data_IF_419943535845
#
_entry.id   IF_419943535845
#
_cell.length_a   1.000
_cell.length_b   1.000
_cell.length_c   1.000
_cell.angle_alpha   90.00
_cell.angle_beta   90.00
_cell.angle_gamma   90.00
#
_symmetry.space_group_name_H-M   'P 1'
#
loop_
_entity.id
_entity.type
_entity.pdbx_description
1 polymer ?
#
# COMPACT_ATOMS: atom_id res chain seq x y z
N UNK A 1 54.31 -28.62 -38.30
CA UNK A 1 53.61 -27.06 -38.47
C UNK A 1 52.23 -27.46 -38.93
N UNK A 2 51.12 -27.82 -37.92
CA UNK A 2 49.97 -28.18 -38.00
C UNK A 2 49.08 -27.22 -37.46
N UNK A 3 48.86 -25.82 -38.40
CA UNK A 3 47.85 -25.16 -37.47
C UNK A 3 46.58 -25.51 -37.09
N UNK A 4 46.13 -25.40 -35.54
CA UNK A 4 44.81 -26.17 -35.56
C UNK A 4 44.10 -24.93 -35.48
N UNK A 5 43.10 -24.58 -36.27
CA UNK A 5 41.99 -23.70 -36.74
C UNK A 5 41.25 -23.64 -35.10
N UNK A 6 41.46 -22.45 -34.52
CA UNK A 6 40.27 -22.39 -33.32
C UNK A 6 38.81 -22.19 -34.26
N UNK A 7 38.01 -22.85 -33.85
CA UNK A 7 37.01 -22.83 -33.97
C UNK A 7 35.89 -21.50 -33.27
N UNK A 8 35.72 -20.33 -33.43
CA UNK A 8 35.25 -19.42 -33.03
C UNK A 8 33.45 -19.57 -32.83
N UNK A 9 33.53 -20.56 -32.15
CA UNK A 9 31.56 -20.62 -31.58
C UNK A 9 31.09 -19.15 -31.61
N UNK A 10 30.90 -18.37 -31.91
CA UNK A 10 29.75 -17.62 -31.49
C UNK A 10 28.30 -17.68 -30.85
N UNK A 11 28.06 -17.79 -29.80
CA UNK A 11 26.73 -18.14 -29.04
C UNK A 11 26.13 -17.31 -29.40
N UNK A 12 25.14 -16.76 -30.35
CA UNK A 12 24.66 -15.93 -30.33
C UNK A 12 23.31 -16.61 -29.49
N UNK A 13 23.13 -15.52 -28.41
CA UNK A 13 21.70 -15.78 -27.24
C UNK A 13 22.37 -15.45 -26.17
N UNK A 14 21.52 -14.28 -26.18
CA UNK A 14 20.77 -13.82 -25.44
C UNK A 14 20.31 -12.49 -25.85
N UNK A 15 19.25 -12.32 -26.85
CA UNK A 15 18.22 -11.50 -27.15
C UNK A 15 17.48 -10.72 -25.37
N UNK A 16 18.93 -10.27 -24.74
CA UNK A 16 17.60 -9.58 -23.42
C UNK A 16 17.19 -8.42 -24.20
N UNK A 17 15.62 -8.88 -23.85
CA UNK A 17 14.63 -8.22 -24.16
C UNK A 17 14.54 -7.51 -22.92
N UNK A 18 14.98 -6.42 -22.61
CA UNK A 18 14.77 -5.32 -21.84
C UNK A 18 13.61 -5.25 -22.08
N UNK A 19 12.21 -5.95 -22.18
CA UNK A 19 10.77 -5.19 -21.75
C UNK A 19 11.37 -4.02 -21.03
N UNK A 20 11.42 -2.78 -21.53
CA UNK A 20 11.07 -1.48 -21.35
C UNK A 20 9.36 -1.76 -20.82
N UNK A 21 9.65 -1.91 -19.24
CA UNK A 21 8.04 -1.66 -18.78
C UNK A 21 7.95 -0.54 -19.23
N UNK A 22 6.90 -0.16 -20.12
CA UNK A 22 6.22 1.09 -20.19
C UNK A 22 5.05 1.48 -18.95
N UNK A 23 5.42 2.03 -17.90
CA UNK A 23 4.75 2.50 -16.97
C UNK A 23 3.87 3.50 -17.53
N UNK A 24 2.59 2.44 -17.80
CA UNK A 24 1.48 3.67 -18.13
C UNK A 24 0.56 4.03 -17.25
N UNK A 25 1.74 5.79 -17.36
CA UNK A 25 0.80 6.76 -16.47
C UNK A 25 -0.38 7.09 -16.68
N UNK A 26 -0.96 6.69 -16.10
CA UNK A 26 -2.76 6.95 -16.36
C UNK A 26 -2.81 8.54 -15.73
N UNK A 27 -2.28 9.45 -16.80
CA UNK A 27 -2.85 10.31 -16.37
C UNK A 27 -4.15 10.66 -16.88
N UNK A 28 -5.06 10.96 -15.98
CA UNK A 28 -6.52 11.27 -15.89
C UNK A 28 -6.84 12.25 -17.22
N UNK A 29 -7.89 12.02 -17.39
CA UNK A 29 -8.62 12.65 -18.10
C UNK A 29 -8.44 14.23 -18.91
N UNK A 30 -8.53 14.28 -20.49
CA UNK A 30 -9.40 15.27 -21.23
C UNK A 30 -9.67 15.03 -22.49
N UNK A 31 -10.83 14.33 -23.39
CA UNK A 31 -10.95 14.59 -24.05
C UNK A 31 -11.09 13.93 -25.59
N UNK A 32 -11.53 12.94 -25.69
CA UNK A 32 -11.69 12.22 -27.14
C UNK A 32 -12.43 13.00 -28.12
N UNK A 33 -11.60 13.51 -29.23
CA UNK A 33 -13.09 14.08 -30.84
C UNK A 33 -13.58 12.15 -31.29
N UNK A 34 -14.62 12.37 -31.43
CA UNK A 34 -15.48 11.25 -31.59
C UNK A 34 -15.12 10.73 -33.05
N UNK A 35 -15.34 9.75 -33.15
CA UNK A 35 -15.93 8.66 -34.49
C UNK A 35 -16.95 9.47 -35.30
N UNK A 36 -17.04 9.74 -36.17
CA UNK A 36 -18.09 9.93 -36.78
C UNK A 36 -19.05 9.03 -37.13
N UNK A 37 -20.41 8.81 -36.86
CA UNK A 37 -21.25 7.92 -37.53
C UNK A 37 -21.83 8.61 -38.64
N UNK A 38 -22.29 7.88 -39.51
CA UNK A 38 -22.41 8.85 -41.17
C UNK A 38 -24.17 9.16 -40.59
N UNK A 39 -24.53 9.82 -40.85
CA UNK A 39 -25.96 10.18 -41.56
C UNK A 39 -26.93 9.69 -41.33
N UNK A 40 -28.01 10.54 -40.45
CA UNK A 40 -29.57 10.44 -40.78
C UNK A 40 -30.36 12.12 -40.79
N UNK A 41 -30.70 12.95 -41.54
CA UNK A 41 -30.95 14.25 -41.72
C UNK A 41 -32.30 14.28 -40.83
N UNK A 42 -32.02 14.85 -39.54
CA UNK A 42 -33.82 15.41 -39.15
C UNK A 42 -33.70 16.96 -38.74
N UNK A 43 -33.32 18.16 -39.71
CA UNK A 43 -34.10 19.35 -39.19
C UNK A 43 -34.72 19.84 -37.98
N UNK A 44 -34.77 19.89 -37.18
CA UNK A 44 -35.38 21.37 -36.29
C UNK A 44 -34.72 22.30 -35.17
N UNK A 45 -34.57 23.47 -35.41
CA UNK A 45 -34.92 24.37 -34.34
C UNK A 45 -33.66 24.69 -32.88
N UNK A 46 -33.19 25.40 -33.12
CA UNK A 46 -33.11 26.93 -32.89
C UNK A 46 -33.32 26.78 -31.12
N UNK A 47 -32.18 27.23 -30.24
CA UNK A 47 -31.61 27.41 -29.16
C UNK A 47 -30.40 28.29 -28.57
N UNK A 48 -30.68 29.52 -29.21
CA UNK A 48 -29.58 30.03 -28.67
C UNK A 48 -29.38 30.66 -27.18
N UNK A 49 -28.23 30.31 -26.15
CA UNK A 49 -28.71 30.52 -24.75
C UNK A 49 -26.84 30.50 -24.54
N UNK A 50 -26.52 31.76 -24.84
CA UNK A 50 -25.65 32.53 -24.37
C UNK A 50 -25.56 32.63 -22.71
N UNK A 51 -24.98 32.10 -22.16
CA UNK A 51 -24.95 32.41 -20.05
C UNK A 51 -23.30 32.66 -20.22
N UNK A 52 -22.69 34.12 -20.32
CA UNK A 52 -21.37 34.50 -19.33
C UNK A 52 -21.85 34.05 -17.94
N UNK A 53 -20.74 33.57 -17.46
CA UNK A 53 -20.59 33.61 -15.54
C UNK A 53 -19.14 33.54 -15.56
N UNK A 54 -18.97 35.11 -15.41
CA UNK A 54 -17.02 35.66 -15.17
C UNK A 54 -17.34 35.90 -13.68
N UNK A 55 -17.07 35.12 -12.81
CA UNK A 55 -16.67 34.68 -11.22
C UNK A 55 -15.47 35.38 -10.87
N UNK A 56 -14.90 36.13 -11.01
CA UNK A 56 -13.87 36.84 -10.51
C UNK A 56 -13.78 36.78 -9.27
N UNK A 57 -13.49 36.25 -8.12
CA UNK A 57 -13.53 37.30 -6.28
C UNK A 57 -12.24 36.65 -6.34
N UNK A 58 -11.57 37.95 -5.80
CA UNK A 58 -10.32 37.83 -5.06
C UNK A 58 -9.92 37.82 -3.65
N UNK A 59 -8.61 38.10 -3.18
CA UNK A 59 -8.27 38.91 -2.24
C UNK A 59 -8.35 38.32 -1.03
N UNK A 60 -7.17 37.52 -0.42
CA UNK A 60 -6.63 37.52 1.06
C UNK A 60 -5.45 37.23 1.51
N UNK A 61 -5.06 38.62 1.36
CA UNK A 61 -3.32 38.36 2.27
C UNK A 61 -3.54 37.64 3.86
N UNK A 62 -2.85 37.05 3.82
CA UNK A 62 -2.35 36.82 5.28
C UNK A 62 -1.19 36.67 5.23
N UNK A 63 -0.13 37.65 5.77
CA UNK A 63 1.36 37.53 6.37
C UNK A 63 0.89 37.35 8.08
N UNK A 64 1.59 35.60 7.99
CA UNK A 64 1.51 35.84 9.68
C UNK A 64 3.12 35.19 9.60
N UNK A 65 3.53 36.26 10.92
CA UNK A 65 5.46 36.23 10.93
C UNK A 65 5.24 35.14 12.37
N UNK A 66 6.49 34.52 12.70
CA UNK A 66 6.78 33.82 14.19
C UNK A 66 7.30 32.25 13.49
N UNK A 67 9.15 33.11 13.58
CA UNK A 67 9.90 33.59 14.64
C UNK A 67 9.27 32.72 15.96
N UNK A 68 9.60 31.90 16.49
CA UNK A 68 9.90 31.25 17.82
C UNK A 68 11.06 30.15 17.32
N UNK A 69 12.32 30.45 17.68
CA UNK A 69 13.47 29.85 18.22
C UNK A 69 13.23 29.31 19.33
N UNK A 70 12.84 28.12 19.86
CA UNK A 70 13.01 27.37 21.34
C UNK A 70 13.77 26.73 21.45
N UNK A 71 15.58 26.74 21.94
CA UNK A 71 16.37 25.73 21.76
C UNK A 71 16.34 25.96 23.20
N UNK A 72 15.69 25.24 24.13
CA UNK A 72 15.97 25.01 25.41
C UNK A 72 15.52 23.96 26.64
N UNK A 73 15.41 22.31 26.12
CA UNK A 73 15.12 21.42 27.63
C UNK A 73 15.83 20.40 27.75
N UNK A 74 16.96 20.50 28.02
CA UNK A 74 18.06 19.73 28.47
C UNK A 74 17.26 19.84 30.31
N UNK A 75 16.45 18.95 30.65
CA UNK A 75 16.02 18.85 31.91
C UNK A 75 15.84 17.08 32.24
N UNK A 76 17.26 16.87 33.03
CA UNK A 76 17.52 15.48 33.74
C UNK A 76 16.45 15.52 35.10
N UNK A 77 15.67 14.57 35.04
CA UNK A 77 14.86 14.27 35.85
C UNK A 77 15.07 12.45 36.41
N UNK A 78 15.92 12.23 37.48
CA UNK A 78 15.94 11.17 38.11
C UNK A 78 14.43 11.45 39.48
N UNK A 79 13.85 10.99 39.54
CA UNK A 79 13.51 10.06 40.32
C UNK A 79 12.74 8.87 40.39
N UNK A 80 13.25 7.97 41.20
CA UNK A 80 13.61 7.62 42.53
C UNK A 80 12.00 8.07 43.24
N UNK A 81 10.92 6.68 42.68
CA UNK A 81 10.14 6.40 44.70
C UNK A 81 9.86 5.10 44.00
N UNK A 82 10.22 4.37 44.98
CA UNK A 82 9.83 3.15 45.69
C UNK A 82 8.30 3.23 46.72
N UNK A 83 7.79 2.08 46.91
CA UNK A 83 6.99 2.86 47.81
C UNK A 83 5.19 2.67 47.95
N UNK A 84 4.44 2.14 47.71
CA UNK A 84 3.00 2.30 48.41
C UNK A 84 2.64 0.45 48.08
N UNK A 85 3.27 0.16 49.28
CA UNK A 85 2.18 -0.34 50.64
C UNK A 85 0.81 -0.59 50.77
N UNK A 86 0.42 -1.87 50.37
CA UNK A 86 -0.80 -2.17 51.49
C UNK A 86 -1.49 -1.12 51.65
N UNK A 87 -3.03 -2.20 51.04
CA UNK A 87 -4.29 -1.35 51.36
C UNK A 87 -5.13 -2.46 50.93
N UNK A 88 -5.47 -3.37 51.77
CA UNK A 88 -6.36 -3.01 53.03
C UNK A 88 -7.43 -3.44 52.58
N UNK A 89 -8.10 -4.63 53.25
CA UNK A 89 -9.59 -5.68 53.42
C UNK A 89 -10.64 -4.65 53.69
N UNK A 90 -11.88 -4.72 53.18
CA UNK A 90 -12.97 -4.08 53.68
C UNK A 90 -14.30 -4.90 52.87
N UNK A 91 -14.94 -5.38 52.66
CA UNK A 91 -16.44 -5.15 53.62
C UNK A 91 -17.10 -4.39 53.09
N UNK A 92 -18.89 -4.53 52.61
CA UNK A 92 -19.54 -5.33 52.87
C UNK A 92 -20.26 -4.99 51.89
N UNK A 93 -21.68 -6.00 51.91
CA UNK A 93 -22.60 -5.81 51.21
C UNK A 93 -23.68 -4.70 51.17
N UNK A 94 -24.28 -4.39 49.79
CA UNK A 94 -25.28 -3.65 49.93
C UNK A 94 -26.02 -4.32 48.71
N UNK A 95 -27.11 -5.68 48.94
CA UNK A 95 -28.49 -5.97 48.56
C UNK A 95 -29.23 -4.63 48.42
N UNK A 96 -29.16 -4.06 47.30
CA UNK A 96 -30.09 -3.08 46.66
C UNK A 96 -30.89 -3.60 46.01
N UNK A 97 -31.89 -3.57 46.17
CA UNK A 97 -33.23 -4.10 45.17
C UNK A 97 -33.63 -2.76 44.33
N UNK A 98 -33.24 -2.40 42.99
CA UNK A 98 -33.71 -1.46 42.26
C UNK A 98 -34.21 -2.00 41.18
N UNK A 99 -35.48 -2.37 41.23
CA UNK A 99 -36.63 -2.25 40.42
C UNK A 99 -36.66 -0.86 39.35
N UNK A 100 -36.00 -1.12 38.21
CA UNK A 100 -35.98 -0.56 36.87
C UNK A 100 -36.85 -1.43 36.09
N UNK A 101 -37.81 -1.11 35.99
CA UNK A 101 -38.65 -1.50 34.45
C UNK A 101 -37.99 -0.53 33.12
N UNK A 102 -36.94 0.03 33.27
CA UNK A 102 -36.44 1.05 31.83
C UNK A 102 -36.31 -0.19 30.48
N UNK A 103 -37.24 0.10 29.87
CA UNK A 103 -37.46 0.53 28.56
C UNK A 103 -36.49 0.07 27.94
N UNK A 104 -35.83 -0.92 27.34
CA UNK A 104 -34.76 -1.92 26.92
C UNK A 104 -34.78 -0.85 25.39
N UNK A 105 -34.26 0.61 25.20
CA UNK A 105 -34.45 1.43 24.03
C UNK A 105 -32.56 0.79 23.97
N UNK A 106 -33.23 -0.13 23.01
CA UNK A 106 -32.19 -0.05 21.52
C UNK A 106 -30.80 0.86 21.67
N UNK A 107 -29.97 -0.24 22.45
CA UNK A 107 -28.65 -0.20 22.30
C UNK A 107 -28.14 0.08 20.55
N UNK A 108 -28.51 0.95 20.49
CA UNK A 108 -28.44 2.07 19.00
C UNK A 108 -26.49 1.42 18.88
N UNK A 109 -26.26 -0.13 18.22
CA UNK A 109 -25.18 0.05 17.68
C UNK A 109 -24.54 1.03 17.29
N UNK A 110 -23.77 2.01 17.80
CA UNK A 110 -22.09 2.63 17.52
C UNK A 110 -22.29 1.44 16.53
N UNK A 111 -22.64 0.76 15.62
CA UNK A 111 -21.59 -0.27 15.04
C UNK A 111 -20.43 0.98 14.53
N UNK A 112 -19.41 0.33 14.84
CA UNK A 112 -17.88 0.97 14.34
C UNK A 112 -18.16 0.15 13.05
N UNK A 113 -18.78 1.10 12.02
CA UNK A 113 -18.87 0.95 10.34
C UNK A 113 -17.28 0.57 10.44
N UNK A 114 -16.43 -0.50 11.06
CA UNK A 114 -15.81 -0.93 11.01
C UNK A 114 -15.40 -1.51 9.11
N UNK A 115 -14.14 -0.44 8.22
CA UNK A 115 -13.99 -0.22 6.52
C UNK A 115 -14.54 -2.04 6.64
N UNK A 116 -15.28 -2.24 5.44
CA UNK A 116 -15.50 -3.73 4.90
C UNK A 116 -14.46 -3.23 3.57
N UNK A 117 -12.96 -4.01 4.03
CA UNK A 117 -11.95 -3.95 2.87
C UNK A 117 -11.09 -5.61 2.62
N UNK A 118 -11.53 -5.52 1.20
CA UNK A 118 -11.29 -6.97 0.67
C UNK A 118 -9.60 -7.06 -0.34
N UNK A 119 -8.96 -7.09 -0.21
CA UNK A 119 -7.71 -7.08 -1.23
C UNK A 119 -6.99 -8.54 -1.66
N UNK A 120 -6.41 -8.73 -2.38
CA UNK A 120 -5.35 -9.94 -2.90
C UNK A 120 -4.17 -9.56 -3.33
N UNK A 121 -3.16 -10.14 -3.26
CA UNK A 121 -1.61 -10.19 -3.66
C UNK A 121 -1.51 -10.47 -5.41
N UNK A 122 -1.35 -9.94 -6.13
CA UNK A 122 -0.75 -10.16 -7.33
C UNK A 122 0.36 -10.56 -7.58
N UNK A 123 1.31 -11.58 -8.61
CA UNK A 123 2.75 -11.40 -8.44
C UNK A 123 2.66 -11.74 -9.93
N UNK A 124 3.82 -11.17 -10.61
CA UNK A 124 4.62 -11.53 -11.89
C UNK A 124 4.94 -13.00 -12.11
N UNK A 125 5.76 -13.55 -10.95
CA UNK A 125 6.22 -14.77 -10.91
C UNK A 125 6.05 -15.68 -9.37
N UNK A 126 5.45 -16.82 -9.13
CA UNK A 126 5.85 -17.79 -7.97
C UNK A 126 7.54 -18.18 -8.02
N UNK A 127 7.94 -18.31 -8.78
CA UNK A 127 8.98 -18.99 -8.94
C UNK A 127 10.10 -18.20 -9.73
N UNK A 128 11.42 -17.80 -8.99
CA UNK A 128 12.87 -17.06 -9.00
C UNK A 128 13.71 -17.96 -9.29
N UNK A 129 14.28 -18.08 -10.60
CA UNK A 129 15.85 -18.77 -10.51
C UNK A 129 16.85 -17.75 -10.97
N UNK A 130 17.76 -17.83 -9.46
CA UNK A 130 18.99 -16.96 -9.30
C UNK A 130 19.86 -17.62 -10.73
N UNK A 131 20.52 -16.21 -11.19
CA UNK A 131 21.41 -16.57 -12.32
C UNK A 131 22.34 -17.08 -11.83
N UNK A 132 23.40 -17.93 -12.76
CA UNK A 132 24.84 -18.15 -12.24
C UNK A 132 25.83 -16.92 -12.32
N UNK A 133 26.27 -16.21 -11.23
CA UNK A 133 27.03 -15.09 -11.50
C UNK A 133 26.57 -13.70 -10.88
N UNK A 134 27.10 -12.76 -10.86
CA UNK A 134 26.41 -11.34 -10.44
C UNK A 134 24.78 -11.05 -11.13
N UNK A 135 23.95 -10.96 -10.28
CA UNK A 135 23.18 -10.12 -11.19
C UNK A 135 21.44 -10.61 -9.51
N UNK A 136 20.80 -9.84 -9.69
CA UNK A 136 19.49 -9.74 -8.99
C UNK A 136 18.29 -10.05 -10.00
N UNK A 137 17.01 -10.75 -9.52
CA UNK A 137 16.06 -10.49 -10.18
C UNK A 137 14.94 -9.79 -9.81
N UNK A 138 14.01 -9.24 -10.36
CA UNK A 138 13.35 -7.69 -9.74
C UNK A 138 11.80 -8.59 -9.36
N UNK A 139 10.97 -8.62 -8.71
CA UNK A 139 9.73 -9.37 -8.56
C UNK A 139 8.88 -8.31 -8.27
N UNK A 140 7.65 -8.59 -9.91
CA UNK A 140 6.76 -6.97 -9.73
C UNK A 140 5.72 -7.77 -8.63
N UNK A 141 4.72 -7.02 -7.81
CA UNK A 141 3.23 -7.50 -6.55
C UNK A 141 3.01 -6.14 -7.00
N UNK A 142 1.48 -6.45 -7.47
CA UNK A 142 0.49 -5.22 -7.35
C UNK A 142 -0.56 -5.97 -6.05
N UNK A 143 -1.06 -4.82 -5.36
CA UNK A 143 -2.13 -4.96 -4.44
C UNK A 143 -3.36 -4.67 -4.78
N UNK A 144 -4.45 -5.56 -5.16
CA UNK A 144 -5.78 -5.16 -5.73
C UNK A 144 -6.66 -4.89 -4.50
N UNK A 145 -7.31 -3.55 -5.01
CA UNK A 145 -8.74 -3.40 -3.47
C UNK A 145 -9.64 -3.73 -3.85
N UNK A 146 -10.37 -5.23 -3.90
CA UNK A 146 -11.54 -5.86 -4.58
C UNK A 146 -13.04 -4.87 -4.07
N UNK A 147 -13.15 -4.87 -3.01
CA UNK A 147 -13.93 -4.17 -2.42
C UNK A 147 -13.48 -3.16 -1.33
N UNK A 148 -13.70 -2.03 -0.58
CA UNK A 148 -14.03 -1.04 -0.10
C UNK A 148 -14.75 -0.25 0.11
N UNK A 149 -15.30 0.19 1.39
CA UNK A 149 -16.71 0.96 1.89
C UNK A 149 -15.81 2.20 1.90
N UNK A 150 -15.17 2.46 1.87
CA UNK A 150 -13.97 4.23 1.95
C UNK A 150 -12.89 3.68 1.55
N UNK A 151 -12.21 4.97 1.14
CA UNK A 151 -11.04 5.13 1.16
C UNK A 151 -10.03 4.81 2.26
N UNK A 152 -8.90 4.06 1.97
CA UNK A 152 -7.93 3.32 2.86
C UNK A 152 -6.56 3.38 3.00
N UNK A 153 -5.68 3.69 3.09
CA UNK A 153 -4.42 3.37 3.09
C UNK A 153 -3.84 1.83 2.89
N UNK A 154 -3.05 1.41 2.70
CA UNK A 154 -2.44 -0.20 2.32
C UNK A 154 -0.85 -0.15 2.84
N UNK A 155 -0.54 -1.36 3.53
CA UNK A 155 1.28 -1.74 3.41
C UNK A 155 0.41 -3.46 3.40
N UNK A 156 2.02 -3.67 2.67
CA UNK A 156 2.10 -5.39 2.85
C UNK A 156 3.33 -5.43 3.60
N UNK A 157 3.07 -6.57 3.86
CA UNK A 157 4.42 -7.36 4.89
C UNK A 157 5.06 -8.11 4.02
N UNK A 158 6.41 -8.15 3.83
CA UNK A 158 7.42 -8.57 3.15
C UNK A 158 8.59 -9.30 3.72
N UNK A 159 9.49 -10.22 3.28
CA UNK A 159 10.40 -10.78 3.84
C UNK A 159 11.98 -9.68 4.42
N UNK A 160 12.63 -10.25 4.97
CA UNK A 160 13.41 -9.19 5.41
C UNK A 160 14.72 -9.02 4.76
N UNK A 161 14.67 -10.03 4.39
CA UNK A 161 15.76 -10.77 2.77
C UNK A 161 15.58 -9.53 1.55
N UNK A 162 14.60 -9.36 1.58
CA UNK A 162 14.15 -8.88 0.23
C UNK A 162 14.33 -7.30 0.25
N UNK A 163 14.38 -6.72 -0.93
CA UNK A 163 14.82 -5.05 -1.22
C UNK A 163 13.94 -4.54 -1.66
N UNK A 164 12.97 -3.47 -1.27
CA UNK A 164 12.13 -3.00 -2.11
C UNK A 164 12.66 -1.61 -2.95
N UNK A 165 12.47 -1.65 -3.88
CA UNK A 165 13.38 -0.76 -5.12
C UNK A 165 12.43 0.32 -5.79
N UNK A 166 10.98 0.13 -6.01
CA UNK A 166 10.36 1.05 -6.53
C UNK A 166 8.90 1.25 -6.85
N UNK A 167 8.22 1.75 -7.41
CA UNK A 167 6.83 1.34 -7.62
C UNK A 167 5.74 2.87 -7.28
N UNK A 168 5.06 2.25 -7.26
CA UNK A 168 3.84 3.63 -6.29
C UNK A 168 4.48 4.28 -5.46
N UNK A 169 4.21 5.29 -5.27
CA UNK A 169 4.85 6.00 -3.75
C UNK A 169 4.45 5.39 -2.53
N UNK A 170 5.84 4.88 -1.94
CA UNK A 170 5.75 4.35 -0.93
C UNK A 170 7.00 4.65 0.18
N UNK A 171 6.60 3.77 0.99
CA UNK A 171 7.92 3.96 2.48
C UNK A 171 7.96 2.55 2.81
N UNK A 172 9.10 2.20 3.27
CA UNK A 172 9.34 1.23 3.91
C UNK A 172 9.79 1.21 5.57
N UNK A 173 8.79 0.36 6.78
CA UNK A 173 9.07 0.25 7.23
C UNK A 173 9.08 -1.12 8.16
N UNK A 174 9.95 -1.32 9.40
CA UNK A 174 10.03 -2.11 10.32
C UNK A 174 9.35 -2.19 11.40
N UNK A 175 8.18 -2.67 12.20
CA UNK A 175 7.76 -3.57 13.30
C UNK A 175 7.94 -4.56 13.83
N UNK A 176 8.83 -4.33 15.10
CA UNK A 176 9.76 -5.38 15.69
C UNK A 176 10.80 -6.16 14.60
N UNK A 177 10.38 -7.32 14.07
CA UNK A 177 10.69 -8.32 13.52
C UNK A 177 10.33 -8.39 11.89
N UNK A 178 9.13 -7.71 11.45
CA UNK A 178 8.46 -7.55 10.69
C UNK A 178 8.40 -6.26 9.58
N UNK A 179 8.50 -6.15 8.50
CA UNK A 179 8.97 -5.33 7.24
C UNK A 179 7.86 -5.10 6.24
N UNK A 180 7.29 -4.19 6.21
CA UNK A 180 6.28 -3.77 5.07
C UNK A 180 6.52 -2.36 4.31
N UNK A 181 6.03 -2.60 3.21
CA UNK A 181 5.98 -1.47 2.45
C UNK A 181 4.46 -1.13 2.52
N UNK A 182 4.57 -0.20 2.64
CA UNK A 182 3.38 1.36 3.09
C UNK A 182 3.11 2.02 1.86
N UNK A 183 1.74 2.35 1.14
CA UNK A 183 1.52 2.96 0.26
C UNK A 183 1.03 4.61 0.72
N UNK A 184 1.85 5.55 0.32
CA UNK A 184 1.44 6.83 1.07
C UNK A 184 -0.04 7.61 0.37
N UNK A 185 -0.34 6.92 -0.44
CA UNK A 185 -1.96 7.33 -0.79
C UNK A 185 -2.93 6.74 -0.74
N UNK A 186 -4.07 6.69 -0.35
CA UNK A 186 -5.28 5.89 0.01
C UNK A 186 -5.68 5.71 -1.33
N UNK A 187 -6.28 4.26 -1.38
CA UNK A 187 -7.11 3.91 -2.40
C UNK A 187 -8.46 3.71 -2.44
N UNK A 188 -9.30 3.53 -3.26
CA UNK A 188 -10.82 2.65 -3.10
C UNK A 188 -10.61 1.94 -3.82
N UNK A 189 -11.94 1.15 -3.92
CA UNK A 189 -12.36 0.04 -4.62
C UNK A 189 -12.12 -0.28 -6.28
N UNK A 190 -11.76 -1.17 -6.69
CA UNK A 190 -10.45 -1.97 -8.02
C UNK A 190 -9.71 -1.23 -8.17
N UNK A 191 -9.27 -0.15 -7.13
CA UNK A 191 -7.69 0.25 -7.85
C UNK A 191 -6.56 -0.71 -7.09
N UNK A 192 -5.50 -0.63 -7.45
CA UNK A 192 -4.42 -1.48 -7.26
C UNK A 192 -2.75 -0.71 -7.41
N UNK A 193 -2.35 -0.75 -6.10
CA UNK A 193 -0.71 -0.66 -5.94
C UNK A 193 0.36 -1.31 -6.05
N UNK A 194 1.26 -0.90 -6.88
CA UNK A 194 2.22 -1.49 -7.19
C UNK A 194 3.52 -1.34 -6.46
N UNK A 195 4.12 -2.13 -6.45
CA UNK A 195 5.50 -2.59 -5.86
C UNK A 195 6.63 -3.21 -6.82
N UNK A 196 7.77 -2.86 -6.63
CA UNK A 196 8.92 -3.76 -7.17
C UNK A 196 10.06 -4.23 -6.11
N UNK A 197 10.34 -5.45 -5.85
CA UNK A 197 11.49 -6.13 -4.96
C UNK A 197 12.53 -6.64 -5.50
N UNK A 198 13.73 -6.51 -5.24
CA UNK A 198 14.83 -7.51 -5.81
C UNK A 198 14.85 -9.04 -4.77
N UNK A 199 14.82 -9.73 -5.80
CA UNK A 199 14.98 -11.01 -4.93
C UNK A 199 16.11 -11.38 -4.51
N UNK A 200 16.10 -11.90 -3.15
CA UNK A 200 17.58 -11.81 -2.87
C UNK A 200 18.61 -13.26 -3.68
N UNK A 201 19.97 -13.48 -2.45
CA UNK A 201 20.82 -14.46 -3.41
C UNK A 201 20.74 -15.24 -2.97
N UNK A 202 20.15 -15.76 -2.02
CA UNK A 202 19.55 -17.35 -1.24
C UNK A 202 18.33 -17.69 -1.79
N UNK A 203 18.45 -19.32 -1.91
CA UNK A 203 17.59 -19.92 -2.00
C UNK A 203 16.40 -20.19 -0.94
N UNK A 204 15.30 -20.60 -1.06
CA UNK A 204 14.11 -20.77 0.08
C UNK A 204 12.87 -20.55 -0.61
N UNK A 205 11.78 -20.73 0.56
CA UNK A 205 10.83 -20.48 0.14
C UNK A 205 10.41 -19.48 1.50
N UNK A 206 9.91 -18.12 0.83
CA UNK A 206 9.65 -16.68 1.41
C UNK A 206 8.15 -16.60 1.42
N UNK A 207 7.51 -16.08 2.92
CA UNK A 207 6.33 -15.87 3.08
C UNK A 207 5.91 -14.31 2.95
N UNK A 208 5.58 -13.64 1.94
CA UNK A 208 5.21 -12.34 1.68
C UNK A 208 3.42 -12.23 2.46
N UNK A 209 3.01 -11.51 2.76
CA UNK A 209 1.72 -10.92 3.70
C UNK A 209 2.00 -11.51 5.01
N UNK A 210 0.57 -10.68 5.68
CA UNK A 210 -0.46 -10.41 5.26
C UNK A 210 -0.37 -8.89 4.67
N UNK A 211 -1.44 -8.52 4.01
CA UNK A 211 -2.16 -7.20 3.39
C UNK A 211 -2.69 -6.47 5.02
N UNK A 212 -2.20 -5.36 4.95
CA UNK A 212 -3.02 -4.34 5.97
C UNK A 212 -3.68 -3.70 5.31
N UNK A 213 -4.90 -2.85 5.93
CA UNK A 213 -5.64 -1.50 5.28
C UNK A 213 -5.34 -0.71 6.34
N UNK A 214 -5.23 0.22 6.46
CA UNK A 214 -5.57 1.50 7.78
C UNK A 214 -6.65 2.57 7.35
N UNK A 215 -7.95 3.40 7.98
CA UNK A 215 -8.59 4.06 7.35
C UNK A 215 -8.06 5.37 7.83
N UNK A 216 -7.18 5.68 8.93
CA UNK A 216 -6.50 7.11 9.41
C UNK A 216 -5.30 6.97 9.55
N UNK A 217 -4.28 5.74 9.27
CA UNK A 217 -2.96 5.76 8.88
C UNK A 217 -2.44 5.14 9.82
N UNK A 218 -2.88 5.32 10.59
CA UNK A 218 -1.97 4.64 12.40
C UNK A 218 -2.85 3.50 12.93
N UNK A 219 -4.17 2.72 12.87
CA UNK A 219 -4.42 1.58 13.09
C UNK A 219 -4.54 0.92 11.84
N UNK A 220 -4.44 -0.35 12.06
CA UNK A 220 -3.68 -1.29 10.80
C UNK A 220 -4.76 -2.50 11.06
N UNK A 221 -5.60 -2.83 10.48
CA UNK A 221 -5.99 -4.18 10.26
C UNK A 221 -5.54 -5.46 9.26
N UNK A 222 -5.02 -6.84 9.87
CA UNK A 222 -5.15 -7.72 8.66
C UNK A 222 -6.15 -7.88 7.55
N UNK A 223 -6.06 -7.71 6.63
CA UNK A 223 -6.86 -8.97 5.44
C UNK A 223 -6.56 -10.71 5.30
N UNK A 224 -7.41 -11.30 6.10
CA UNK A 224 -6.89 -12.70 6.40
C UNK A 224 -7.14 -13.00 4.81
N UNK A 225 -5.78 -14.36 4.81
CA UNK A 225 -5.82 -14.74 3.41
C UNK A 225 -5.05 -14.15 2.17
N UNK A 226 -4.59 -13.06 2.39
CA UNK A 226 -3.42 -12.22 1.90
C UNK A 226 -1.86 -12.43 1.63
N UNK A 227 -1.79 -13.56 2.59
CA UNK A 227 -0.54 -14.69 2.49
C UNK A 227 -0.17 -15.12 1.54
N UNK A 228 1.24 -15.43 0.69
CA UNK A 228 1.76 -16.24 -0.38
C UNK A 228 2.90 -16.45 0.23
N UNK A 229 3.46 -17.61 -0.57
CA UNK A 229 4.57 -18.10 -0.92
C UNK A 229 5.61 -17.82 -1.91
N UNK A 230 6.94 -17.58 -2.34
CA UNK A 230 7.51 -17.71 -2.74
C UNK A 230 8.71 -18.79 -2.99
N UNK A 231 9.08 -19.12 -4.30
CA UNK A 231 9.97 -20.11 -4.55
C UNK A 231 11.29 -19.64 -4.91
N UNK A 232 12.59 -19.06 -4.68
CA UNK A 232 13.95 -18.40 -5.38
C UNK A 232 14.22 -19.97 -5.29
N UNK A 233 15.11 -20.66 -6.27
CA UNK A 233 16.06 -21.73 -6.50
C UNK A 233 17.12 -21.11 -7.73
N UNK A 234 18.40 -21.95 -7.06
CA UNK A 234 19.57 -21.62 -8.17
C UNK A 234 19.34 -22.33 -9.16
N UNK A 235 20.02 -21.34 -10.26
CA UNK A 235 20.27 -22.58 -11.39
C UNK A 235 21.51 -23.58 -11.33
N UNK A 236 21.18 -24.10 -12.29
CA UNK A 236 21.95 -25.79 -12.51
C UNK A 236 21.79 -26.34 -11.37
N UNK A 237 20.29 -26.05 -10.72
CA UNK A 237 19.70 -27.80 -9.96
C UNK A 237 18.62 -28.37 -11.32
N UNK A 238 19.53 -29.31 -11.66
CA UNK A 238 18.79 -30.46 -12.86
C UNK A 238 17.64 -30.63 -11.49
N UNK A 239 16.35 -30.97 -11.60
CA UNK A 239 15.24 -31.38 -11.45
C UNK A 239 14.98 -32.54 -11.74
#
# INVERSE_FOLDING_TARGET
MDEATEDEVTVDGTTRRRFARATAVAVGALGLPGLATADHDNRSEQGEHNGNDDGAHGNGNGRGRGDDDDPGNSGEHRRDDENRDDRDEGDDGDDGDEDEDGNGGDDGGDGDENAQVTARREKDSSVFVLPEGPGTDTAQFDLVVEQASQSVFLRGQFPSDWTVETGDPNTTDTEGDTRFVEFTNQVEADETRTYFADVPDNTGVDEFGPIEYSVDGETWTEISGTTEEILVVASGTSV
#
